data_IF_034338545862
#
_entry.id   IF_034338545862
#
_cell.length_a   1.000
_cell.length_b   1.000
_cell.length_c   1.000
_cell.angle_alpha   90.00
_cell.angle_beta   90.00
_cell.angle_gamma   90.00
#
_symmetry.space_group_name_H-M   'P 1'
#
loop_
_entity.id
_entity.type
_entity.pdbx_description
1 polymer ?
#
# COMPACT_ATOMS: atom_id res chain seq x y z
N UNK A 1 10.92 11.99 9.64
CA UNK A 1 10.88 10.87 8.63
C UNK A 1 9.93 9.77 9.20
N UNK A 2 9.45 9.65 7.76
CA UNK A 2 8.06 8.72 8.14
C UNK A 2 8.10 7.27 8.13
N UNK A 3 7.14 6.88 8.97
CA UNK A 3 7.30 5.25 8.68
C UNK A 3 6.16 5.12 8.10
N UNK A 4 6.67 4.32 6.56
CA UNK A 4 5.96 3.69 5.58
C UNK A 4 5.60 2.36 5.74
N UNK A 5 4.29 1.77 5.47
CA UNK A 5 3.91 0.87 5.73
C UNK A 5 3.68 0.30 3.77
N UNK A 6 3.82 -0.65 3.59
CA UNK A 6 4.40 -1.60 2.02
C UNK A 6 3.67 -2.92 2.08
N UNK A 7 2.39 -3.14 1.05
CA UNK A 7 2.41 -4.62 1.22
C UNK A 7 1.20 -4.39 0.10
N UNK A 8 0.66 -5.42 -0.54
CA UNK A 8 -0.62 -6.27 -1.46
C UNK A 8 -1.57 -5.27 -0.84
N UNK A 9 -2.29 -5.23 -1.16
CA UNK A 9 -4.03 -5.53 -0.76
C UNK A 9 -4.39 -6.46 -0.35
N UNK A 10 -5.25 -6.05 1.26
CA UNK A 10 -5.72 -7.51 1.86
C UNK A 10 -4.37 -7.46 2.83
N UNK A 11 -3.20 -6.93 3.08
CA UNK A 11 -2.15 -7.15 4.24
C UNK A 11 -2.33 -6.68 5.40
N UNK A 12 -3.58 -5.73 5.31
CA UNK A 12 -3.74 -4.81 6.78
C UNK A 12 -3.09 -3.99 7.10
N UNK A 13 -2.33 -2.90 6.08
CA UNK A 13 -1.76 -1.60 6.56
C UNK A 13 -2.28 -0.68 7.24
N UNK A 14 -3.00 -0.62 6.82
CA UNK A 14 -4.40 0.61 7.61
C UNK A 14 -5.06 0.07 8.92
N UNK A 15 -5.40 -1.49 9.42
CA UNK A 15 -5.18 -1.46 10.58
C UNK A 15 -3.65 -1.71 11.43
N UNK A 16 -2.92 -1.75 10.95
CA UNK A 16 -1.92 -1.84 11.45
C UNK A 16 -1.55 -0.68 12.13
N UNK A 17 -1.31 0.47 10.97
CA UNK A 17 -1.28 1.58 10.94
C UNK A 17 -2.19 2.84 11.82
N UNK A 18 -3.10 2.59 12.24
CA UNK A 18 -4.09 2.72 12.95
C UNK A 18 -3.74 2.39 14.52
N UNK A 19 -2.95 1.29 14.51
CA UNK A 19 -2.87 0.57 16.09
C UNK A 19 -1.75 1.50 16.26
N UNK A 20 -0.54 1.54 15.26
CA UNK A 20 0.81 2.14 15.66
C UNK A 20 0.73 4.06 15.96
N UNK A 21 -0.57 4.79 15.54
CA UNK A 21 -0.78 5.70 15.17
C UNK A 21 -2.22 5.94 15.11
N UNK A 22 -2.80 6.70 15.90
CA UNK A 22 -4.47 6.96 15.59
C UNK A 22 -4.30 8.46 14.69
N UNK A 23 -3.39 9.06 14.62
CA UNK A 23 -3.25 10.05 13.43
C UNK A 23 -2.53 9.94 12.19
N UNK A 24 -2.33 8.38 11.60
CA UNK A 24 -1.36 7.90 10.99
C UNK A 24 -2.61 8.39 9.29
N UNK A 25 -1.19 8.72 8.08
CA UNK A 25 -2.05 9.07 7.22
C UNK A 25 -1.99 7.97 5.95
N UNK A 26 -3.67 7.67 6.07
CA UNK A 26 -3.99 6.43 4.46
C UNK A 26 -3.81 7.53 3.56
N UNK A 27 -2.66 7.17 2.66
CA UNK A 27 -2.43 7.66 1.56
C UNK A 27 -3.41 7.97 0.74
N UNK A 28 -3.79 6.70 -0.18
CA UNK A 28 -4.97 6.73 -1.05
C UNK A 28 -6.05 7.80 -0.68
N UNK A 29 -6.66 8.06 0.55
CA UNK A 29 -7.61 9.25 1.23
C UNK A 29 -7.52 10.38 1.06
N UNK A 30 -6.09 10.75 1.16
CA UNK A 30 -5.24 12.09 1.04
C UNK A 30 -5.57 12.14 -0.15
N UNK A 31 -5.31 11.75 -0.97
CA UNK A 31 -5.26 11.45 -2.66
C UNK A 31 -6.45 11.78 -3.28
N UNK A 32 -7.38 11.25 -2.79
CA UNK A 32 -8.79 11.21 -3.28
C UNK A 32 -9.51 12.75 -2.68
N UNK A 33 -8.96 12.60 -1.70
CA UNK A 33 -9.39 14.32 -0.86
C UNK A 33 -8.80 15.44 -2.03
N UNK A 34 -7.36 15.28 -1.92
CA UNK A 34 -6.93 16.03 -2.82
C UNK A 34 -7.19 16.62 -4.31
N UNK A 35 -7.69 15.18 -4.54
CA UNK A 35 -8.16 15.36 -6.00
C UNK A 35 -9.86 15.80 -6.56
N UNK A 36 -10.42 15.62 -5.25
CA UNK A 36 -11.97 16.02 -4.89
C UNK A 36 -12.80 15.13 -5.54
N UNK A 37 -12.01 13.40 -6.11
CA UNK A 37 -13.27 12.52 -6.41
C UNK A 37 -12.70 11.04 -5.86
N UNK A 38 -13.36 10.05 -6.36
CA UNK A 38 -12.52 8.93 -6.07
C UNK A 38 -11.13 8.43 -7.22
N UNK A 39 -10.59 7.78 -6.71
CA UNK A 39 -8.71 7.34 -7.58
C UNK A 39 -9.60 6.51 -9.19
N UNK A 40 -10.61 5.62 -8.96
CA UNK A 40 -11.31 5.23 -10.17
C UNK A 40 -11.85 6.07 -10.86
N UNK A 41 -12.11 6.81 -10.89
CA UNK A 41 -12.94 8.25 -11.49
C UNK A 41 -11.97 8.67 -11.80
N UNK A 42 -10.72 9.01 -11.47
CA UNK A 42 -9.28 9.65 -12.05
C UNK A 42 -9.00 9.19 -13.12
N UNK A 43 -8.80 7.80 -13.03
CA UNK A 43 -7.73 7.05 -13.49
C UNK A 43 -8.87 6.96 -14.89
N UNK A 44 -10.00 6.41 -14.78
CA UNK A 44 -11.17 6.84 -16.17
C UNK A 44 -10.94 8.24 -16.74
N UNK A 45 -11.11 8.75 -16.21
CA UNK A 45 -11.03 10.08 -16.50
C UNK A 45 -9.46 10.92 -17.42
N UNK A 46 -8.37 10.55 -16.52
CA UNK A 46 -6.75 10.92 -17.00
C UNK A 46 -5.77 9.42 -17.29
N UNK A 47 -6.02 8.84 -16.62
CA UNK A 47 -5.64 7.72 -16.92
C UNK A 47 -4.72 7.76 -15.76
N UNK A 48 -3.84 6.22 -15.79
CA UNK A 48 -3.10 6.06 -14.88
C UNK A 48 -1.95 6.96 -14.74
N UNK A 49 -0.85 7.07 -15.85
CA UNK A 49 0.15 7.90 -16.14
C UNK A 49 0.29 9.00 -15.27
N UNK A 50 -1.09 9.85 -15.49
CA UNK A 50 -1.98 11.34 -14.49
C UNK A 50 -1.94 11.11 -13.46
N UNK A 51 -2.31 9.90 -12.78
CA UNK A 51 -2.30 9.66 -11.29
C UNK A 51 -1.03 9.14 -10.79
N UNK A 52 -0.25 8.59 -11.21
CA UNK A 52 0.92 8.13 -11.04
C UNK A 52 1.78 9.21 -10.43
N UNK A 53 1.38 9.98 -11.55
CA UNK A 53 1.86 11.50 -11.07
C UNK A 53 1.59 12.30 -9.60
N UNK A 54 0.11 12.51 -9.90
CA UNK A 54 -0.50 12.82 -7.95
C UNK A 54 -0.01 12.00 -6.58
N UNK A 55 -0.03 10.87 -7.64
CA UNK A 55 0.60 9.77 -6.30
C UNK A 55 1.89 10.16 -5.81
N UNK A 56 2.96 10.45 -7.01
CA UNK A 56 4.79 10.50 -6.47
C UNK A 56 4.96 12.09 -5.85
N UNK A 57 4.11 12.95 -5.83
CA UNK A 57 4.13 14.05 -5.55
C UNK A 57 3.50 14.12 -4.24
N UNK A 58 2.48 13.52 -3.68
CA UNK A 58 1.62 13.20 -2.76
C UNK A 58 2.84 12.19 -1.70
N UNK A 59 3.41 11.32 -2.29
CA UNK A 59 4.16 10.51 -1.81
C UNK A 59 5.70 10.98 -1.19
N UNK A 60 6.20 12.46 -1.94
CA UNK A 60 7.22 13.15 -1.67
C UNK A 60 6.88 13.89 -0.21
N UNK A 61 5.64 14.67 -0.45
CA UNK A 61 5.44 15.55 0.92
C UNK A 61 5.11 14.67 1.61
N UNK A 62 4.72 13.37 1.82
CA UNK A 62 4.66 12.40 3.13
C UNK A 62 5.30 12.18 3.35
N UNK A 63 6.65 12.02 2.89
CA UNK A 63 7.63 11.46 2.95
C UNK A 63 8.73 12.39 4.26
N UNK A 64 8.67 13.63 3.60
CA UNK A 64 9.31 14.88 4.75
C UNK A 64 8.67 15.00 6.05
N UNK A 65 7.12 14.41 6.43
CA UNK A 65 6.74 14.47 7.29
C UNK A 65 6.82 13.33 8.84
N UNK A 66 7.07 13.40 9.83
CA UNK A 66 7.31 12.47 10.97
C UNK A 66 5.48 11.67 10.95
N UNK A 67 5.49 11.21 10.56
CA UNK A 67 3.85 10.40 10.52
C UNK A 67 3.87 8.99 10.01
N UNK A 68 3.80 8.21 10.39
CA UNK A 68 2.95 6.88 10.01
C UNK A 68 1.73 6.86 8.49
N UNK A 69 2.48 6.41 7.24
CA UNK A 69 1.44 6.13 6.36
C UNK A 69 1.38 5.05 5.80
N UNK A 70 -0.12 4.63 5.64
CA UNK A 70 -0.50 3.25 4.71
C UNK A 70 -0.85 4.18 3.39
N UNK A 71 0.44 3.16 2.46
CA UNK A 71 0.30 3.26 0.75
C UNK A 71 -1.08 2.52 0.58
N UNK A 72 -1.04 2.74 -0.76
CA UNK A 72 -1.85 2.38 -1.60
C UNK A 72 -0.90 1.09 -2.10
N UNK A 73 -1.62 -0.03 -2.32
CA UNK A 73 -1.08 -1.85 -3.20
C UNK A 73 -0.08 -1.13 -4.10
N UNK A 74 -0.21 -0.59 -5.26
CA UNK A 74 0.06 0.04 -6.21
C UNK A 74 1.58 1.16 -6.52
N UNK A 75 1.86 1.46 -4.70
CA UNK A 75 2.56 2.57 -4.55
C UNK A 75 3.75 2.62 -5.49
N UNK A 76 4.57 1.29 -5.51
CA UNK A 76 5.53 0.84 -6.03
C UNK A 76 6.24 0.57 -7.55
N UNK A 77 4.81 1.06 -8.75
CA UNK A 77 4.48 0.51 -9.73
C UNK A 77 5.17 1.57 -10.30
N UNK A 78 5.37 2.67 -10.11
CA UNK A 78 6.25 3.60 -10.93
C UNK A 78 7.34 4.11 -10.19
N UNK A 79 8.24 3.63 -11.19
CA UNK A 79 9.81 3.86 -10.63
C UNK A 79 10.46 5.35 -10.16
N UNK A 80 9.58 6.03 -10.60
CA UNK A 80 9.53 7.66 -9.35
C UNK A 80 9.45 7.38 -7.98
N UNK A 81 8.50 6.63 -7.93
CA UNK A 81 7.81 6.05 -6.01
C UNK A 81 8.99 5.05 -5.50
N UNK A 82 9.77 4.79 -6.50
CA UNK A 82 10.36 2.97 -5.82
C UNK A 82 12.03 4.28 -5.23
N UNK A 83 12.16 5.04 -6.11
CA UNK A 83 13.30 5.48 -6.09
C UNK A 83 12.65 6.81 -4.95
N UNK A 84 11.76 7.52 -4.85
CA UNK A 84 11.51 8.26 -3.80
C UNK A 84 11.49 7.15 -1.99
N UNK A 85 10.97 6.09 -2.39
CA UNK A 85 10.75 5.20 -0.92
C UNK A 85 12.16 4.76 -0.73
N UNK A 86 13.11 4.81 -1.27
CA UNK A 86 14.79 4.53 -1.24
C UNK A 86 15.35 5.48 -0.14
N UNK A 87 14.50 6.75 -0.47
CA UNK A 87 15.13 7.65 0.22
C UNK A 87 15.03 7.97 1.65
N UNK A 88 13.62 7.21 1.96
CA UNK A 88 13.37 6.91 3.20
C UNK A 88 14.04 5.68 3.91
N UNK A 89 14.37 5.57 5.24
CA UNK A 89 14.92 4.57 5.81
C UNK A 89 14.02 3.71 6.76
N UNK A 90 12.59 4.15 6.85
CA UNK A 90 11.79 3.33 7.74
C UNK A 90 10.80 2.74 6.87
N UNK A 91 10.78 1.97 5.97
CA UNK A 91 9.94 1.29 4.79
C UNK A 91 10.00 -0.17 5.29
N UNK A 92 8.58 -0.56 5.99
CA UNK A 92 7.93 -1.95 6.59
C UNK A 92 7.07 -2.47 5.48
N UNK A 93 7.68 -3.28 4.86
CA UNK A 93 6.90 -4.55 4.18
C UNK A 93 6.11 -5.47 4.77
N UNK A 94 4.47 -5.38 4.70
CA UNK A 94 3.90 -6.19 5.78
C UNK A 94 3.67 -7.51 4.26
N UNK A 95 4.82 -8.32 4.21
CA UNK A 95 4.42 -9.57 3.30
C UNK A 95 3.51 -11.06 4.32
N UNK A 96 2.32 -11.04 2.93
CA UNK A 96 1.73 -12.40 3.04
C UNK A 96 1.65 -13.43 1.92
N UNK A 97 1.58 -14.48 2.09
CA UNK A 97 1.32 -15.26 0.89
C UNK A 97 0.46 -15.22 0.10
N UNK A 98 0.31 -15.05 -0.86
CA UNK A 98 -1.09 -14.88 -2.03
C UNK A 98 -2.19 -15.43 -1.78
N UNK A 99 -1.93 -16.46 -1.24
CA UNK A 99 -3.54 -17.84 -1.22
C UNK A 99 -4.01 -16.47 0.13
N UNK A 100 -3.19 -16.44 1.22
CA UNK A 100 -3.57 -15.73 2.45
C UNK A 100 -4.34 -14.35 2.30
N UNK A 101 -3.70 -13.59 1.41
CA UNK A 101 -4.24 -12.14 0.63
C UNK A 101 -5.53 -12.30 0.35
N UNK A 102 -5.64 -13.58 -0.81
CA UNK A 102 -6.81 -13.69 -1.93
C UNK A 102 -8.01 -14.25 -0.62
N UNK A 103 -7.88 -14.82 0.16
CA UNK A 103 -8.97 -15.00 1.10
C UNK A 103 -9.75 -14.09 1.72
N UNK A 104 -8.54 -12.57 2.15
CA UNK A 104 -9.02 -12.18 2.79
C UNK A 104 -9.86 -10.50 2.00
N UNK A 105 -9.37 -10.67 0.98
CA UNK A 105 -9.96 -9.55 -0.46
C UNK A 105 -11.37 -10.16 -0.62
N UNK A 106 -11.55 -11.66 -1.01
CA UNK A 106 -12.49 -12.06 -0.88
C UNK A 106 -13.87 -12.22 -0.03
N UNK A 107 -13.19 -12.04 1.10
CA UNK A 107 -14.13 -11.91 2.53
C UNK A 107 -14.48 -10.43 2.68
N UNK A 108 -13.81 -9.66 2.46
CA UNK A 108 -13.88 -7.93 2.42
C UNK A 108 -15.18 -7.19 1.21
N UNK A 109 -16.02 -7.92 1.69
CA UNK A 109 -17.96 -7.26 0.92
C UNK A 109 -17.65 -5.84 0.50
N UNK A 110 -17.18 -5.49 1.59
CA UNK A 110 -17.44 -3.69 2.23
C UNK A 110 -16.59 -3.03 1.22
N UNK A 111 -15.38 -3.63 0.76
CA UNK A 111 -14.30 -2.85 0.54
C UNK A 111 -14.21 -3.53 -1.10
N UNK A 112 -14.95 -3.57 -1.93
CA UNK A 112 -14.78 -4.12 -3.47
C UNK A 112 -13.09 -3.27 -4.07
N UNK A 113 -12.28 -3.43 -4.66
CA UNK A 113 -11.25 -3.16 -5.31
C UNK A 113 -10.89 -3.25 -6.64
N UNK A 114 -11.23 -2.04 -7.68
CA UNK A 114 -11.25 -2.23 -8.70
C UNK A 114 -10.25 -3.57 -9.13
N UNK A 115 -8.76 -3.56 -8.31
CA UNK A 115 -8.14 -4.49 -9.17
C UNK A 115 -8.14 -6.11 -8.88
N UNK A 116 -9.23 -5.99 -7.73
CA UNK A 116 -9.62 -7.28 -7.61
C UNK A 116 -10.92 -7.80 -9.11
N UNK A 117 -11.72 -6.63 -8.78
CA UNK A 117 -12.88 -7.13 -9.68
C UNK A 117 -12.31 -7.09 -11.18
N UNK A 118 -11.71 -7.07 -11.94
CA UNK A 118 -11.14 -6.96 -13.14
C UNK A 118 -10.61 -7.69 -13.70
N UNK A 119 -9.58 -8.65 -12.84
CA UNK A 119 -8.68 -9.44 -12.82
C UNK A 119 -8.80 -10.80 -12.34
N UNK A 120 -8.78 -11.75 -13.44
CA UNK A 120 -9.10 -13.54 -12.80
C UNK A 120 -7.82 -13.69 -11.33
N UNK A 121 -7.99 -15.04 -10.57
CA UNK A 121 -7.41 -15.11 -9.67
C UNK A 121 -5.63 -15.34 -9.82
N UNK A 122 -5.75 -16.48 -11.58
CA UNK A 122 -4.40 -16.45 -11.89
C UNK A 122 -3.50 -15.31 -12.27
N UNK A 123 -4.49 -13.87 -13.02
CA UNK A 123 -4.22 -12.63 -13.54
C UNK A 123 -3.67 -11.41 -12.26
N UNK A 124 -3.86 -11.80 -10.91
CA UNK A 124 -4.43 -11.41 -9.56
C UNK A 124 -2.79 -12.19 -8.83
N UNK A 125 -2.94 -13.04 -8.90
CA UNK A 125 -1.42 -13.70 -8.75
C UNK A 125 -0.21 -12.99 -9.11
N UNK A 126 -0.08 -13.19 -10.74
CA UNK A 126 1.02 -12.63 -11.55
C UNK A 126 1.11 -11.15 -10.86
N UNK A 127 0.14 -10.11 -10.98
CA UNK A 127 0.48 -9.30 -10.53
C UNK A 127 0.89 -8.70 -9.13
N UNK A 128 0.22 -9.78 -8.25
CA UNK A 128 1.31 -9.76 -6.90
C UNK A 128 2.42 -10.36 -7.35
N UNK A 129 3.00 -11.26 -7.78
CA UNK A 129 4.46 -11.55 -8.15
C UNK A 129 5.22 -10.38 -8.57
N UNK A 130 4.85 -9.76 -9.48
CA UNK A 130 5.82 -8.63 -9.38
C UNK A 130 5.57 -7.84 -8.79
N UNK A 131 4.50 -7.25 -8.12
CA UNK A 131 4.77 -6.33 -7.38
C UNK A 131 5.82 -6.59 -5.93
N UNK A 132 5.52 -7.84 -5.72
CA UNK A 132 6.52 -8.17 -4.80
C UNK A 132 7.56 -8.01 -4.58
N UNK A 133 8.54 -7.81 -5.82
CA UNK A 133 9.53 -7.88 -5.81
C UNK A 133 10.11 -6.30 -5.66
N UNK A 134 9.19 -5.95 -6.07
CA UNK A 134 8.94 -4.03 -6.33
C UNK A 134 9.17 -3.75 -4.34
N UNK A 135 8.13 -4.11 -3.67
CA UNK A 135 8.15 -3.98 -2.02
C UNK A 135 9.26 -4.45 -1.35
N UNK A 136 10.20 -5.66 -1.95
CA UNK A 136 11.25 -6.24 -1.14
C UNK A 136 12.46 -5.33 -1.78
N UNK A 137 12.45 -4.74 -2.93
CA UNK A 137 13.49 -3.54 -3.64
C UNK A 137 13.80 -2.22 -2.61
N UNK A 138 12.27 -1.84 -2.24
CA UNK A 138 12.13 -0.74 -1.35
C UNK A 138 12.07 -0.64 0.45
N UNK A 139 11.89 -2.18 0.76
CA UNK A 139 11.93 -2.63 1.88
C UNK A 139 12.99 -2.08 3.05
N UNK A 140 13.05 -1.29 3.65
CA UNK A 140 13.80 -1.16 4.97
C UNK A 140 13.94 -2.62 5.79
N UNK A 141 12.67 -3.38 6.23
CA UNK A 141 12.48 -4.46 6.58
C UNK A 141 11.52 -5.20 6.31
N UNK A 142 11.18 -6.23 5.94
CA UNK A 142 9.95 -6.90 5.98
C UNK A 142 9.80 -7.65 7.06
N UNK A 143 8.34 -7.99 7.38
CA UNK A 143 7.63 -8.63 8.64
C UNK A 143 7.01 -9.68 7.78
N UNK A 144 6.71 -10.58 7.64
CA UNK A 144 6.04 -11.99 7.15
C UNK A 144 4.99 -12.12 8.55
N UNK A 145 3.51 -11.53 7.89
CA UNK A 145 2.51 -11.36 8.68
C UNK A 145 1.23 -12.57 8.12
N UNK A 146 1.78 -13.29 7.60
CA UNK A 146 0.68 -14.87 6.90
C UNK A 146 0.01 -14.98 7.96
N UNK A 147 0.95 -15.16 9.41
CA UNK A 147 0.31 -16.24 10.59
C UNK A 147 0.89 -15.32 11.69
N UNK A 148 1.03 -13.91 11.74
CA UNK A 148 0.92 -13.06 12.93
C UNK A 148 -0.68 -12.55 12.84
N UNK A 149 -1.01 -12.05 14.00
CA UNK A 149 -2.20 -11.66 14.73
C UNK A 149 -1.97 -10.24 14.73
N UNK A 150 -2.79 -8.91 13.95
CA UNK A 150 -2.61 -7.74 14.22
C UNK A 150 -1.69 -7.18 15.50
N UNK A 151 -2.02 -7.82 16.91
CA UNK A 151 -1.53 -7.37 18.31
C UNK A 151 0.38 -8.08 17.53
N UNK A 152 0.13 -9.25 17.48
CA UNK A 152 1.96 -9.85 17.45
C UNK A 152 2.58 -8.86 16.38
N UNK A 153 1.59 -8.60 15.14
CA UNK A 153 2.73 -7.59 14.21
C UNK A 153 3.06 -6.10 15.06
N UNK A 154 2.10 -5.05 15.86
CA UNK A 154 2.67 -4.25 16.45
C UNK A 154 3.56 -4.76 17.57
N UNK A 155 3.25 -5.69 18.16
CA UNK A 155 4.55 -6.50 19.10
C UNK A 155 6.01 -5.90 18.19
N UNK A 156 6.08 -6.34 16.94
CA UNK A 156 7.54 -6.69 16.29
C UNK A 156 7.92 -5.15 16.11
N UNK A 157 6.81 -4.48 15.95
CA UNK A 157 7.25 -2.70 14.87
C UNK A 157 7.39 -2.28 16.32
N UNK A 158 7.26 -2.08 17.50
CA UNK A 158 7.36 -1.03 18.64
C UNK A 158 8.74 -1.16 19.18
#
# INVERSE_FOLDING_TARGET
MAKVLLGFMGAGKSTIARELDPDYVDMDALIEKRLGMSIANFFAEKGESAFRQVESEVLADLLQRDQVVSTGGGVIVSQRNRDLLKTNSDNIYLKADFETLYHRIVADKDNQRPLFLNNSKEELAAIFQERQAWYEEVASRILDVTKLSPEEIIEELR
#
